data_IF_233711669883
#
_entry.id   IF_233711669883
#
_cell.length_a   1.000
_cell.length_b   1.000
_cell.length_c   1.000
_cell.angle_alpha   90.00
_cell.angle_beta   90.00
_cell.angle_gamma   90.00
#
_symmetry.space_group_name_H-M   'P 1'
#
loop_
_entity.id
_entity.type
_entity.pdbx_description
1 polymer ?
#
# COMPACT_ATOMS: atom_id res chain seq x y z
N UNK A 1 16.25 -17.76 23.12
CA UNK A 1 15.49 -18.83 23.08
C UNK A 1 14.99 -17.81 21.67
N UNK A 2 14.87 -18.36 21.10
CA UNK A 2 13.72 -18.07 19.73
C UNK A 2 12.79 -18.40 19.73
N UNK A 3 12.13 -17.11 19.63
CA UNK A 3 10.32 -17.23 19.56
C UNK A 3 10.00 -18.18 18.92
N UNK A 4 10.50 -19.04 18.24
CA UNK A 4 9.87 -20.11 17.33
C UNK A 4 10.99 -21.23 17.98
N UNK A 5 10.52 -23.29 18.00
CA UNK A 5 11.46 -24.16 18.06
C UNK A 5 11.72 -24.31 16.86
N UNK A 6 12.75 -24.50 16.75
CA UNK A 6 13.75 -25.28 15.24
C UNK A 6 14.33 -23.82 14.83
N UNK A 7 14.36 -22.40 15.10
CA UNK A 7 14.72 -21.52 14.58
C UNK A 7 16.55 -21.43 14.37
N UNK A 8 16.82 -21.75 12.97
CA UNK A 8 18.24 -22.00 13.00
C UNK A 8 19.09 -20.52 13.25
N UNK A 9 19.75 -20.54 13.83
CA UNK A 9 21.53 -19.49 14.19
C UNK A 9 20.78 -18.28 15.31
N UNK A 10 21.92 -17.75 15.96
CA UNK A 10 21.16 -16.80 17.01
C UNK A 10 21.21 -15.67 16.24
N UNK A 11 22.00 -14.85 15.08
CA UNK A 11 22.44 -13.74 14.41
C UNK A 11 21.84 -13.90 13.50
N UNK A 12 21.11 -12.96 12.95
CA UNK A 12 20.77 -12.88 11.51
C UNK A 12 21.01 -11.27 11.43
N UNK A 13 21.40 -11.13 9.81
CA UNK A 13 22.11 -9.56 9.53
C UNK A 13 21.09 -9.41 8.35
N UNK A 14 20.80 -8.30 8.48
CA UNK A 14 19.91 -7.35 7.64
C UNK A 14 20.60 -6.33 7.49
N UNK A 15 20.54 -5.56 5.85
CA UNK A 15 20.16 -4.43 4.98
C UNK A 15 19.35 -3.68 4.76
N UNK A 16 18.51 -2.64 5.15
CA UNK A 16 17.68 -1.91 4.46
C UNK A 16 18.05 -0.88 3.64
N UNK A 17 17.90 -0.34 2.34
CA UNK A 17 17.91 0.83 1.73
C UNK A 17 16.52 1.58 1.43
N UNK A 18 16.06 2.74 1.20
CA UNK A 18 14.88 3.26 1.48
C UNK A 18 15.43 4.67 0.93
N UNK A 19 15.38 5.08 -0.56
CA UNK A 19 16.12 6.19 -1.01
C UNK A 19 14.59 6.68 -1.54
N UNK A 20 14.23 7.94 -1.11
CA UNK A 20 13.28 9.18 -1.71
C UNK A 20 13.56 10.20 -2.13
N UNK A 21 12.90 10.48 -3.20
CA UNK A 21 12.76 11.67 -4.24
C UNK A 21 11.42 12.49 -4.03
N UNK A 22 11.58 13.31 -3.84
CA UNK A 22 10.35 14.16 -3.86
C UNK A 22 10.77 15.55 -4.65
N UNK A 23 9.94 15.84 -5.86
CA UNK A 23 10.17 16.96 -6.47
C UNK A 23 9.06 17.81 -6.83
N UNK A 24 9.24 19.24 -7.10
CA UNK A 24 7.60 20.19 -6.93
C UNK A 24 8.10 21.36 -8.43
N UNK A 25 7.45 21.12 -8.99
CA UNK A 25 7.61 22.67 -10.46
C UNK A 25 7.60 24.20 -9.36
N UNK A 26 7.88 24.93 -9.73
CA UNK A 26 8.02 26.25 -9.68
C UNK A 26 6.90 27.14 -9.18
N UNK A 27 5.36 26.23 -9.67
CA UNK A 27 4.40 26.46 -9.72
C UNK A 27 3.74 25.96 -8.56
N UNK A 28 4.44 24.74 -7.74
CA UNK A 28 3.49 24.23 -6.97
C UNK A 28 2.72 22.99 -7.08
N UNK A 29 2.43 23.31 -8.39
CA UNK A 29 0.82 22.32 -9.11
C UNK A 29 1.12 20.63 -9.38
N UNK A 30 2.76 20.86 -9.39
CA UNK A 30 3.02 19.75 -10.05
C UNK A 30 3.86 18.49 -8.99
N UNK A 31 3.91 17.97 -8.65
CA UNK A 31 4.73 16.92 -7.43
C UNK A 31 4.75 15.18 -8.22
N UNK A 32 6.07 14.77 -8.24
CA UNK A 32 6.49 13.91 -8.29
C UNK A 32 7.47 13.27 -6.82
N UNK A 33 6.54 11.84 -6.66
CA UNK A 33 7.23 11.11 -5.37
C UNK A 33 7.77 10.10 -6.15
N UNK A 34 9.30 9.12 -5.46
CA UNK A 34 9.33 8.35 -5.55
C UNK A 34 10.13 7.53 -4.49
N UNK A 35 9.68 6.38 -3.78
CA UNK A 35 9.75 5.45 -2.48
C UNK A 35 10.62 4.41 -2.91
N UNK A 36 11.50 4.05 -3.55
CA UNK A 36 12.05 3.28 -3.62
C UNK A 36 12.67 2.14 -2.25
N UNK A 37 12.33 0.92 -1.99
CA UNK A 37 13.01 0.14 -1.07
C UNK A 37 13.85 -1.49 -1.78
N UNK A 38 15.07 -1.50 -1.00
CA UNK A 38 15.28 -2.48 -0.93
C UNK A 38 15.43 -3.45 0.29
N UNK A 39 15.67 -4.49 0.68
CA UNK A 39 16.52 -5.05 1.35
C UNK A 39 17.14 -6.49 1.20
N UNK A 40 18.46 -6.70 2.10
CA UNK A 40 19.01 -7.92 1.60
C UNK A 40 19.00 -8.42 3.35
N UNK A 41 18.85 -9.84 2.96
CA UNK A 41 18.99 -10.79 4.81
C UNK A 41 19.48 -12.02 4.72
N UNK A 42 19.82 -12.23 5.73
CA UNK A 42 21.11 -13.37 5.45
C UNK A 42 20.68 -14.87 5.33
N UNK A 43 19.10 -14.94 6.77
CA UNK A 43 18.67 -16.09 6.79
C UNK A 43 17.63 -16.22 6.22
N UNK A 44 16.63 -15.40 5.24
CA UNK A 44 15.32 -15.78 5.00
C UNK A 44 15.40 -14.63 3.67
N UNK A 45 15.69 -16.07 2.42
CA UNK A 45 15.61 -15.52 1.16
C UNK A 45 14.15 -14.52 0.92
N UNK A 46 12.77 -14.85 0.99
CA UNK A 46 11.91 -14.46 1.16
C UNK A 46 11.87 -12.77 0.99
N UNK A 47 12.81 -12.33 2.22
CA UNK A 47 12.80 -11.02 2.45
C UNK A 47 13.80 -10.43 2.27
N UNK A 48 14.76 -11.00 1.22
CA UNK A 48 15.49 -10.26 -0.08
C UNK A 48 14.63 -9.67 -1.16
N UNK A 49 14.36 -8.66 -0.78
CA UNK A 49 13.48 -8.09 -2.21
C UNK A 49 13.96 -6.30 -2.64
N UNK A 50 13.21 -6.19 -3.78
CA UNK A 50 13.33 -4.90 -4.00
C UNK A 50 11.90 -4.60 -4.50
N UNK A 51 11.38 -3.20 -3.70
CA UNK A 51 10.28 -3.13 -4.53
C UNK A 51 10.43 -0.96 -4.26
N UNK A 52 8.97 -1.01 -5.21
CA UNK A 52 8.69 0.62 -5.39
C UNK A 52 7.92 1.01 -4.60
N UNK A 53 7.54 1.79 -3.31
CA UNK A 53 6.56 1.80 -2.39
C UNK A 53 5.80 2.73 -3.09
N UNK A 54 6.19 3.64 -3.16
CA UNK A 54 5.63 4.97 -3.92
C UNK A 54 6.28 5.38 -4.94
N UNK A 55 5.40 5.64 -6.38
CA UNK A 55 6.30 6.31 -7.72
C UNK A 55 4.88 6.73 -8.17
N UNK A 56 4.55 8.09 -7.83
CA UNK A 56 3.46 9.01 -8.43
C UNK A 56 4.14 10.17 -9.60
N UNK A 57 2.84 10.94 -10.37
CA UNK A 57 2.79 12.06 -10.65
C UNK A 57 1.80 12.63 -9.80
N UNK A 58 1.39 13.37 -9.47
CA UNK A 58 0.27 14.29 -8.46
C UNK A 58 0.45 15.63 -9.45
N UNK A 59 -0.93 16.02 -10.16
CA UNK A 59 -1.07 17.49 -10.87
C UNK A 59 -2.11 17.79 -9.92
N UNK A 60 -1.88 19.83 -9.41
CA UNK A 60 -3.39 20.00 -9.51
C UNK A 60 -3.83 20.59 -10.62
N UNK A 61 -5.01 21.14 -11.00
CA UNK A 61 -5.83 21.62 -11.45
C UNK A 61 -7.10 22.40 -11.17
N UNK A 62 -6.80 23.40 -11.78
CA UNK A 62 -8.12 24.65 -10.76
C UNK A 62 -9.34 24.29 -10.30
N UNK A 63 -9.67 22.69 -10.46
CA UNK A 63 -11.12 22.42 -10.28
C UNK A 63 -10.87 20.99 -9.51
N UNK A 64 -10.21 20.48 -10.07
CA UNK A 64 -9.65 18.80 -9.65
C UNK A 64 -7.97 18.60 -9.51
N UNK A 65 -7.78 17.24 -8.96
CA UNK A 65 -6.44 17.02 -9.24
C UNK A 65 -6.29 15.61 -9.47
N UNK A 66 -5.31 15.42 -10.06
CA UNK A 66 -5.16 13.72 -10.58
C UNK A 66 -3.65 13.20 -10.22
N UNK A 67 -3.76 11.99 -9.99
CA UNK A 67 -2.50 11.16 -9.71
C UNK A 67 -2.54 10.43 -10.40
N UNK A 68 -1.19 9.85 -10.97
CA UNK A 68 -0.89 8.68 -11.87
C UNK A 68 0.22 8.11 -11.38
N UNK A 69 0.25 6.90 -11.05
CA UNK A 69 1.33 6.06 -10.44
C UNK A 69 0.84 4.63 -9.42
N UNK A 70 2.07 4.39 -8.63
CA UNK A 70 2.22 3.79 -7.23
C UNK A 70 2.32 4.56 -6.20
N UNK A 71 1.05 4.40 -5.55
CA UNK A 71 0.21 5.11 -4.47
C UNK A 71 0.07 4.51 -3.48
N UNK A 72 -0.48 5.02 -2.19
CA UNK A 72 -1.34 4.51 -0.89
C UNK A 72 -2.59 5.47 -0.35
N UNK A 73 -3.05 4.84 -0.71
CA UNK A 73 -4.27 5.55 -0.22
C UNK A 73 -5.09 5.26 1.53
N UNK A 74 -5.63 6.23 2.05
CA UNK A 74 -5.79 5.85 3.48
C UNK A 74 -7.16 6.96 3.56
N UNK A 75 -8.08 6.18 3.98
CA UNK A 75 -9.56 6.45 4.07
C UNK A 75 -9.87 6.87 5.59
N UNK A 76 -9.31 5.79 6.37
CA UNK A 76 -9.26 6.08 7.86
C UNK A 76 -9.64 7.32 8.38
N UNK A 77 -9.99 8.06 9.20
CA UNK A 77 -9.72 8.89 10.26
C UNK A 77 -9.35 8.09 11.51
N UNK A 78 -9.65 6.89 12.03
CA UNK A 78 -9.33 5.93 13.80
C UNK A 78 -7.97 6.01 13.07
N UNK A 79 -6.93 6.22 13.95
CA UNK A 79 -5.14 5.54 14.06
C UNK A 79 -5.24 3.77 14.44
N UNK A 80 -6.18 3.80 15.52
CA UNK A 80 -6.00 2.49 15.99
C UNK A 80 -6.35 1.51 15.31
N UNK A 81 -7.43 1.60 14.33
CA UNK A 81 -8.03 0.77 13.33
C UNK A 81 -8.37 0.51 12.20
N UNK A 82 -7.43 0.73 11.11
CA UNK A 82 -7.63 0.57 10.07
C UNK A 82 -8.95 0.30 9.03
N UNK A 83 -10.40 0.53 9.81
CA UNK A 83 -10.90 -0.90 9.08
C UNK A 83 -11.04 -0.59 7.68
N UNK A 84 -11.55 0.92 7.43
CA UNK A 84 -11.80 1.13 5.91
C UNK A 84 -10.81 1.39 4.74
N UNK A 85 -9.58 1.14 4.95
CA UNK A 85 -8.43 1.11 4.56
C UNK A 85 -8.30 -0.05 3.55
N UNK A 86 -8.81 -0.92 2.43
CA UNK A 86 -9.48 -1.74 1.39
C UNK A 86 -8.37 -1.32 0.30
N UNK A 87 -8.17 -0.21 0.17
CA UNK A 87 -7.53 -0.22 -1.49
C UNK A 87 -5.52 -0.52 -1.11
N UNK A 88 -4.83 -0.45 -0.35
CA UNK A 88 -3.82 -0.99 -0.19
C UNK A 88 -3.60 -2.25 0.41
N UNK A 89 -2.52 -3.08 -0.19
CA UNK A 89 -2.39 -4.37 0.56
C UNK A 89 -1.45 -4.41 1.68
N UNK A 90 -1.44 -5.13 2.51
CA UNK A 90 -1.19 -5.17 3.97
C UNK A 90 0.73 -5.65 3.68
N UNK A 91 2.19 -4.90 3.97
CA UNK A 91 2.93 -5.35 3.78
C UNK A 91 2.95 -6.12 5.23
N UNK A 92 2.87 -7.69 5.16
CA UNK A 92 3.28 -9.01 6.37
C UNK A 92 4.63 -8.88 5.94
N UNK A 93 5.72 -8.87 5.09
CA UNK A 93 7.36 -9.08 4.86
C UNK A 93 8.01 -8.21 5.38
N UNK A 94 7.64 -6.99 5.73
CA UNK A 94 8.30 -6.51 6.81
C UNK A 94 7.91 -6.06 7.91
N UNK A 95 6.75 -5.72 8.16
CA UNK A 95 5.67 -5.41 9.46
C UNK A 95 4.91 -6.31 9.58
N UNK A 96 4.87 -6.97 11.12
CA UNK A 96 3.71 -8.29 11.09
C UNK A 96 2.47 -7.28 12.29
N UNK A 97 2.75 -6.00 12.17
CA UNK A 97 1.72 -5.23 12.94
C UNK A 97 0.31 -4.60 12.05
N UNK A 98 0.36 -5.36 10.16
CA UNK A 98 -0.90 -5.14 9.59
C UNK A 98 -0.57 -3.63 9.90
N UNK A 99 0.01 -2.40 10.00
CA UNK A 99 -0.43 -0.82 9.63
C UNK A 99 0.35 -0.36 8.42
N UNK A 100 1.79 -1.31 7.79
CA UNK A 100 2.40 -0.95 7.15
C UNK A 100 1.57 -1.26 5.70
N UNK A 101 1.58 -0.68 4.69
CA UNK A 101 0.59 -0.85 3.43
C UNK A 101 1.79 -0.37 2.18
N UNK A 102 1.60 -1.65 1.19
CA UNK A 102 1.97 -1.63 -0.01
C UNK A 102 1.43 -0.23 -0.84
N UNK A 103 1.88 0.17 -2.08
CA UNK A 103 1.53 1.04 -2.74
C UNK A 103 0.95 0.46 -3.89
N UNK A 104 -0.24 0.73 -4.79
CA UNK A 104 -1.11 0.46 -5.47
C UNK A 104 -0.63 0.90 -6.86
N UNK A 105 -0.95 0.68 -8.44
CA UNK A 105 -0.61 0.86 -9.18
C UNK A 105 -2.26 1.81 -9.59
N UNK A 106 -1.97 3.11 -9.75
CA UNK A 106 -3.48 3.28 -9.82
C UNK A 106 -3.43 4.73 -10.78
N UNK A 107 -4.54 5.37 -10.95
CA UNK A 107 -5.05 6.88 -11.71
C UNK A 107 -6.12 7.07 -10.97
N UNK A 108 -6.14 8.27 -10.05
CA UNK A 108 -6.83 8.87 -9.09
C UNK A 108 -7.29 10.16 -9.55
N UNK A 109 -8.44 10.82 -9.52
CA UNK A 109 -9.06 12.19 -9.71
C UNK A 109 -9.70 12.57 -8.31
N UNK A 110 -9.67 13.49 -8.13
CA UNK A 110 -10.16 14.07 -6.78
C UNK A 110 -11.00 15.35 -6.75
N UNK A 111 -12.20 15.83 -6.35
CA UNK A 111 -12.27 17.08 -6.37
C UNK A 111 -12.60 17.98 -4.74
N UNK A 112 -12.43 18.98 -4.17
CA UNK A 112 -12.87 19.21 -3.20
C UNK A 112 -13.51 20.83 -3.52
N UNK A 113 -14.65 20.75 -3.26
CA UNK A 113 -15.52 21.95 -3.18
C UNK A 113 -16.90 22.09 -2.56
N UNK A 114 -17.48 23.30 -1.97
CA UNK A 114 -18.31 23.46 -1.04
C UNK A 114 -19.06 22.64 -0.39
N UNK A 115 -19.63 21.65 -1.33
CA UNK A 115 -20.22 20.43 -1.36
C UNK A 115 -19.68 18.91 -0.81
N UNK A 116 -18.43 19.08 -0.70
CA UNK A 116 -17.55 18.44 -0.03
C UNK A 116 -16.95 17.42 -1.14
N UNK A 117 -15.09 17.01 -0.74
CA UNK A 117 -14.52 16.06 -1.41
C UNK A 117 -15.10 14.87 -1.96
N UNK A 118 -15.13 14.61 -3.29
CA UNK A 118 -15.19 13.66 -4.14
C UNK A 118 -13.79 13.29 -4.57
N UNK A 119 -13.70 10.99 -4.70
CA UNK A 119 -12.25 10.88 -5.21
C UNK A 119 -13.29 10.05 -6.19
N UNK A 120 -12.51 9.62 -6.60
CA UNK A 120 -11.97 8.13 -7.92
C UNK A 120 -11.41 7.57 -8.19
N UNK A 121 -11.44 6.13 -8.04
CA UNK A 121 -9.96 5.74 -8.03
C UNK A 121 -9.86 4.42 -8.94
N UNK A 122 -8.87 4.32 -9.98
CA UNK A 122 -8.94 2.83 -11.08
C UNK A 122 -7.72 2.09 -10.73
N UNK A 123 -7.78 1.33 -10.31
CA UNK A 123 -6.31 0.75 -9.59
C UNK A 123 -5.99 -0.73 -10.84
N UNK A 124 -5.08 -1.28 -10.78
CA UNK A 124 -4.54 -2.12 -11.71
C UNK A 124 -4.02 -3.27 -11.00
N UNK A 125 -3.12 -4.26 -11.55
CA UNK A 125 -2.43 -5.10 -10.78
C UNK A 125 -3.08 -5.57 -9.28
N UNK A 126 -2.62 -6.62 -8.77
CA UNK A 126 -2.83 -7.07 -8.16
C UNK A 126 -1.52 -7.24 -7.21
N UNK A 127 -1.42 -6.89 -6.03
CA UNK A 127 -0.38 -7.11 -4.95
C UNK A 127 -0.11 -8.25 -4.02
N UNK A 128 0.15 -9.51 -4.26
CA UNK A 128 -0.10 -10.41 -3.42
C UNK A 128 0.27 -10.47 -1.80
N UNK A 129 0.08 -10.51 -1.04
CA UNK A 129 0.07 -11.10 0.32
C UNK A 129 1.24 -11.93 0.47
N UNK A 130 2.19 -11.37 0.89
CA UNK A 130 3.78 -11.92 1.31
C UNK A 130 3.98 -11.94 2.59
N UNK A 131 4.55 -13.59 2.45
CA UNK A 131 4.76 -13.57 4.59
C UNK A 131 6.58 -13.62 4.50
N UNK A 132 7.48 -13.94 5.42
CA UNK A 132 8.25 -14.01 5.53
C UNK A 132 8.37 -15.95 5.15
N UNK A 133 9.80 -16.29 4.99
CA UNK A 133 10.17 -16.83 4.45
C UNK A 133 10.41 -18.74 5.88
N UNK A 134 10.73 -19.66 5.93
CA UNK A 134 10.55 -20.54 6.67
C UNK A 134 11.72 -20.57 7.88
N UNK A 135 12.83 -20.27 7.43
CA UNK A 135 14.00 -19.85 7.89
C UNK A 135 14.18 -18.49 8.87
N UNK A 136 13.52 -17.66 8.86
CA UNK A 136 13.24 -16.28 8.87
C UNK A 136 12.54 -15.93 10.28
N UNK A 137 12.62 -14.94 11.47
CA UNK A 137 12.38 -15.11 12.38
C UNK A 137 11.02 -14.79 12.75
N UNK A 138 10.41 -14.17 11.68
CA UNK A 138 9.00 -13.41 11.19
C UNK A 138 8.29 -14.88 10.91
N UNK A 139 8.46 -15.89 10.98
CA UNK A 139 7.62 -16.88 10.06
C UNK A 139 6.73 -17.07 10.64
N UNK A 140 5.32 -18.00 9.98
CA UNK A 140 4.45 -18.27 10.70
C UNK A 140 4.80 -19.28 11.22
N UNK A 141 3.89 -20.33 12.19
CA UNK A 141 3.87 -21.46 12.67
C UNK A 141 3.51 -22.53 11.65
N UNK A 142 2.97 -22.51 10.23
CA UNK A 142 2.65 -23.11 9.72
C UNK A 142 3.53 -22.59 7.79
N UNK A 143 3.49 -23.41 7.08
CA UNK A 143 4.32 -22.90 5.91
C UNK A 143 3.49 -22.37 4.75
N UNK A 144 3.21 -21.12 4.38
CA UNK A 144 2.53 -20.55 3.74
C UNK A 144 3.23 -20.77 2.02
N UNK A 145 2.03 -21.19 1.33
CA UNK A 145 1.88 -21.93 -0.11
C UNK A 145 1.88 -20.31 -0.83
N UNK A 146 2.80 -20.41 -1.67
CA UNK A 146 3.37 -19.38 -2.60
C UNK A 146 1.63 -19.75 -3.97
N UNK A 147 0.85 -20.90 -3.98
CA UNK A 147 0.00 -21.31 -4.76
C UNK A 147 -1.53 -20.16 -4.43
N UNK A 148 -1.41 -18.99 -5.16
CA UNK A 148 -2.60 -18.16 -5.22
C UNK A 148 -3.88 -18.91 -5.81
N UNK A 149 -4.99 -18.58 -5.17
CA UNK A 149 -6.57 -19.02 -5.78
C UNK A 149 -6.49 -17.51 -5.95
N UNK A 150 -7.53 -17.23 -7.09
CA UNK A 150 -8.08 -16.19 -7.49
C UNK A 150 -9.64 -16.32 -7.65
N UNK A 151 -10.23 -14.95 -7.02
CA UNK A 151 -11.63 -15.45 -7.21
C UNK A 151 -11.99 -14.84 -8.51
N UNK A 152 -11.15 -13.73 -9.32
CA UNK A 152 -11.84 -13.48 -10.78
C UNK A 152 -10.82 -13.87 -11.50
N UNK A 153 -11.53 -14.05 -12.91
CA UNK A 153 -10.87 -14.79 -13.64
C UNK A 153 -9.73 -14.38 -14.54
N UNK A 154 -9.66 -12.95 -14.20
CA UNK A 154 -8.26 -12.26 -14.59
C UNK A 154 -6.86 -12.22 -13.79
N UNK A 155 -6.79 -12.80 -12.80
CA UNK A 155 -6.49 -12.73 -11.88
C UNK A 155 -5.44 -11.78 -11.73
N UNK A 156 -4.20 -11.60 -12.02
CA UNK A 156 -3.27 -10.44 -11.68
C UNK A 156 -3.91 -9.41 -12.27
N UNK A 157 -4.28 -9.44 -12.94
CA UNK A 157 -4.79 -8.49 -14.17
C UNK A 157 -6.41 -7.57 -13.73
N UNK A 158 -6.90 -8.30 -12.84
CA UNK A 158 -7.81 -7.58 -12.30
C UNK A 158 -7.64 -5.85 -12.29
N UNK A 159 -9.13 -5.54 -12.22
CA UNK A 159 -9.26 -3.75 -12.73
C UNK A 159 -10.15 -3.56 -10.96
N UNK A 160 -9.61 -2.88 -10.48
CA UNK A 160 -10.13 -2.53 -9.87
C UNK A 160 -11.08 -0.74 -9.86
N UNK A 161 -11.96 -0.65 -8.67
CA UNK A 161 -12.85 0.45 -9.07
C UNK A 161 -13.11 1.49 -7.67
N UNK A 162 -12.66 2.31 -7.19
CA UNK A 162 -13.48 2.91 -5.89
C UNK A 162 -13.86 4.40 -6.12
N UNK A 163 -14.78 4.68 -5.21
CA UNK A 163 -15.70 6.28 -5.20
C UNK A 163 -15.36 6.38 -3.62
N UNK A 164 -15.07 7.94 -3.37
CA UNK A 164 -15.54 8.22 -1.71
C UNK A 164 -15.63 9.48 -2.05
N UNK A 165 -16.51 9.77 -1.08
CA UNK A 165 -17.52 10.93 -0.70
C UNK A 165 -17.16 11.43 0.39
N UNK A 166 -16.44 12.48 0.91
CA UNK A 166 -16.51 13.12 2.27
C UNK A 166 -16.69 14.45 2.44
N UNK A 167 -17.60 14.75 3.88
CA UNK A 167 -18.20 16.17 3.65
C UNK A 167 -18.40 16.26 5.57
N UNK A 168 -18.36 17.19 5.74
CA UNK A 168 -17.95 18.01 7.01
C UNK A 168 -19.00 18.52 7.50
N UNK A 169 -20.33 18.01 8.28
CA UNK A 169 -21.23 19.21 8.62
C UNK A 169 -21.84 18.97 10.09
N UNK A 170 -20.80 20.55 10.35
CA UNK A 170 -20.67 21.08 11.54
C UNK A 170 -19.82 20.28 12.44
N UNK A 171 -20.23 19.41 13.60
CA UNK A 171 -19.79 18.54 14.29
C UNK A 171 -19.94 17.47 14.08
N UNK A 172 -19.93 16.95 12.56
CA UNK A 172 -20.03 15.51 12.17
C UNK A 172 -19.26 15.45 10.89
N UNK A 173 -18.45 14.08 10.44
CA UNK A 173 -17.66 13.87 9.21
C UNK A 173 -18.43 12.82 8.85
N UNK A 174 -18.91 12.93 7.50
CA UNK A 174 -19.86 11.56 7.08
C UNK A 174 -18.73 11.51 5.72
N UNK A 175 -18.40 10.42 5.61
CA UNK A 175 -17.60 9.45 5.15
C UNK A 175 -18.72 8.62 4.20
N UNK A 176 -18.79 8.50 2.75
CA UNK A 176 -19.36 7.37 2.20
C UNK A 176 -18.09 6.73 1.31
N UNK A 177 -18.00 5.48 1.18
CA UNK A 177 -17.34 4.47 -0.09
C UNK A 177 -17.87 3.42 -0.49
N UNK A 178 -17.74 3.11 -1.73
CA UNK A 178 -17.67 1.87 -2.53
C UNK A 178 -16.38 1.65 -3.17
N UNK A 179 -16.50 0.51 -3.40
CA UNK A 179 -14.97 -0.41 -4.14
C UNK A 179 -15.24 -1.59 -4.87
N UNK A 180 -15.15 -2.42 -5.57
CA UNK A 180 -15.01 -2.94 -6.70
C UNK A 180 -13.93 -3.82 -7.09
N UNK A 181 -13.52 -4.71 -6.06
CA UNK A 181 -12.08 -5.48 -6.57
C UNK A 181 -12.08 -6.74 -6.00
N UNK A 182 -11.27 -6.79 -6.44
CA UNK A 182 -10.14 -8.77 -5.92
C UNK A 182 -9.57 -8.40 -4.46
#
# INVERSE_FOLDING_TARGET
>A
TGLYPGQLGDLQYSLVLAPEINWQSDSGDTQVNILAFGRTESADTKRQHLDLREGYIHHEFDDFTALIGINKVFWGVAESRRLVDIINQVDQLEYTDNDARLGQPMLSISTDQDWGALSGFLMTGFRKLEFAGTEGRLRLPYPVLDTAVFSHRSREKAKDYALRYYNSCGEFDLGLSTFNGT
#
